data_IF_599535646463
#
_entry.id   IF_599535646463
#
_cell.length_a   1.000
_cell.length_b   1.000
_cell.length_c   1.000
_cell.angle_alpha   90.00
_cell.angle_beta   90.00
_cell.angle_gamma   90.00
#
_symmetry.space_group_name_H-M   'P 1'
#
loop_
_entity.id
_entity.type
_entity.pdbx_description
1 polymer ?
#
# COMPACT_ATOMS: atom_id res chain seq x y z
N UNK A 1 30.82 -25.12 0.45
CA UNK A 1 29.38 -23.88 0.69
C UNK A 1 28.87 -23.98 2.20
N UNK A 2 28.68 -23.11 3.09
CA UNK A 2 27.67 -23.35 4.23
C UNK A 2 26.48 -22.91 4.02
N UNK A 3 25.59 -23.78 4.02
CA UNK A 3 24.12 -23.01 3.54
C UNK A 3 23.70 -22.40 5.16
N UNK A 4 23.77 -20.75 5.42
CA UNK A 4 23.69 -20.19 6.76
C UNK A 4 22.08 -20.81 7.04
N UNK A 5 22.38 -21.44 7.97
CA UNK A 5 20.58 -22.15 8.74
C UNK A 5 19.98 -20.12 9.36
N UNK A 6 19.45 -19.86 8.45
CA UNK A 6 18.27 -19.06 8.49
C UNK A 6 17.86 -19.32 10.07
N UNK A 7 18.49 -18.54 11.15
CA UNK A 7 17.73 -18.89 12.79
C UNK A 7 15.91 -18.35 12.64
N UNK A 8 14.94 -18.85 12.52
CA UNK A 8 14.07 -18.39 12.32
C UNK A 8 13.63 -17.65 13.81
N UNK A 9 14.43 -16.63 14.15
CA UNK A 9 13.31 -15.67 15.06
C UNK A 9 11.78 -15.54 14.99
N UNK A 10 11.79 -16.11 16.30
CA UNK A 10 10.35 -16.52 17.50
C UNK A 10 9.55 -15.29 16.44
N UNK A 11 8.33 -15.58 16.08
CA UNK A 11 7.49 -14.29 15.10
C UNK A 11 7.25 -13.43 16.96
N UNK A 12 7.45 -12.25 17.31
CA UNK A 12 6.92 -11.40 17.75
C UNK A 12 4.77 -11.26 18.22
N UNK A 13 4.96 -11.35 19.25
CA UNK A 13 3.71 -11.45 19.90
C UNK A 13 2.66 -10.66 18.95
N UNK A 14 1.38 -11.13 18.36
CA UNK A 14 0.46 -10.19 17.40
C UNK A 14 -0.40 -9.02 18.19
N UNK A 15 -0.06 -9.12 19.18
CA UNK A 15 -0.62 -7.83 20.02
C UNK A 15 0.51 -6.52 19.96
N UNK A 16 1.71 -7.02 19.69
CA UNK A 16 2.63 -5.92 19.51
C UNK A 16 2.81 -5.08 18.08
N UNK A 17 2.34 -5.87 17.16
CA UNK A 17 2.73 -4.97 15.78
C UNK A 17 1.86 -5.23 15.28
N UNK A 18 0.75 -5.78 15.08
CA UNK A 18 -0.86 -6.14 14.73
C UNK A 18 -1.19 -4.40 15.01
N UNK A 19 -1.58 -3.83 15.87
CA UNK A 19 -1.91 -2.39 15.87
C UNK A 19 -1.46 -1.41 15.18
N UNK A 20 0.46 -1.25 14.72
CA UNK A 20 1.39 -0.76 13.96
C UNK A 20 0.86 -0.79 12.79
N UNK A 21 0.75 -2.41 11.93
CA UNK A 21 0.33 -2.67 10.78
C UNK A 21 -0.99 -1.67 10.66
N UNK A 22 -2.21 -2.45 11.28
CA UNK A 22 -3.39 -1.86 11.10
C UNK A 22 -3.73 -0.38 10.79
N UNK A 23 -3.18 0.93 11.64
CA UNK A 23 -2.89 1.70 11.75
C UNK A 23 -2.14 2.32 10.22
N UNK A 24 -1.04 1.91 9.94
CA UNK A 24 -0.41 1.92 8.91
C UNK A 24 -0.63 1.41 7.39
N UNK A 25 -1.68 0.60 7.77
CA UNK A 25 -2.92 0.35 6.22
C UNK A 25 -3.89 1.02 6.74
N UNK A 26 -4.77 1.71 7.54
CA UNK A 26 -5.79 2.80 7.52
C UNK A 26 -5.07 4.04 6.84
N UNK A 27 -3.90 4.25 7.52
CA UNK A 27 -3.35 6.10 7.33
C UNK A 27 -2.28 6.04 6.81
N UNK A 28 -1.99 5.93 5.74
CA UNK A 28 -0.56 6.18 5.57
C UNK A 28 0.56 6.69 6.49
N UNK A 29 1.52 6.11 6.82
CA UNK A 29 2.62 6.76 8.19
C UNK A 29 2.22 6.87 9.33
N UNK A 30 0.63 6.14 9.76
CA UNK A 30 0.16 6.01 11.02
C UNK A 30 0.87 5.20 11.79
N UNK A 31 1.18 4.09 11.29
CA UNK A 31 1.97 3.00 12.13
C UNK A 31 3.51 3.44 12.54
N UNK A 32 4.08 4.12 11.89
CA UNK A 32 5.23 4.73 12.57
C UNK A 32 5.22 6.06 13.34
N UNK A 33 3.94 6.45 12.96
CA UNK A 33 3.68 8.05 14.11
C UNK A 33 3.30 6.99 15.71
N UNK A 34 2.92 5.51 15.32
CA UNK A 34 2.28 5.29 16.79
C UNK A 34 3.92 4.51 17.44
N UNK A 35 4.83 4.32 16.30
CA UNK A 35 5.89 3.82 16.82
C UNK A 35 6.99 4.79 17.30
N UNK A 36 6.45 6.27 17.51
CA UNK A 36 7.74 7.60 17.76
C UNK A 36 8.47 7.77 16.69
N UNK A 37 8.24 7.35 15.10
CA UNK A 37 9.47 7.49 14.22
C UNK A 37 8.71 8.32 13.63
N UNK A 38 8.10 9.69 13.93
CA UNK A 38 7.56 10.81 13.28
C UNK A 38 8.14 11.10 12.03
N UNK A 39 9.31 11.11 11.74
CA UNK A 39 9.88 11.89 10.79
C UNK A 39 9.54 10.38 9.28
N UNK A 40 9.47 9.21 9.72
CA UNK A 40 8.86 8.07 8.53
C UNK A 40 7.70 8.87 8.45
N UNK A 41 7.36 8.91 9.36
CA UNK A 41 5.52 8.33 9.29
C UNK A 41 5.12 9.73 8.34
N UNK A 42 5.52 11.26 8.77
CA UNK A 42 5.40 11.73 8.07
C UNK A 42 5.60 12.26 6.20
N UNK A 43 6.92 11.78 6.30
CA UNK A 43 7.51 11.23 4.71
C UNK A 43 6.82 10.18 4.26
N UNK A 44 6.24 9.08 4.45
CA UNK A 44 5.64 8.57 4.24
C UNK A 44 4.25 8.89 4.02
N UNK A 45 3.04 8.97 4.53
CA UNK A 45 2.19 10.03 4.67
C UNK A 45 2.24 11.30 3.40
N UNK A 46 2.94 11.81 2.82
CA UNK A 46 3.02 12.92 2.41
C UNK A 46 3.70 11.92 0.89
N UNK A 47 3.88 11.11 0.82
CA UNK A 47 4.88 10.60 -0.39
C UNK A 47 3.55 9.18 -1.26
N UNK A 48 2.65 9.01 0.05
CA UNK A 48 1.64 7.49 -0.40
C UNK A 48 0.39 8.74 -0.89
N UNK A 49 0.26 9.77 -0.02
CA UNK A 49 -0.92 10.66 -0.70
C UNK A 49 -0.57 11.18 -2.02
N UNK A 50 0.37 11.83 -1.76
CA UNK A 50 1.11 12.96 -3.33
C UNK A 50 0.86 11.44 -4.30
N UNK A 51 1.56 10.45 -4.39
CA UNK A 51 1.34 9.34 -5.42
C UNK A 51 -0.50 9.75 -5.83
N UNK A 52 -1.32 9.08 -4.34
CA UNK A 52 -2.47 8.55 -4.76
C UNK A 52 -3.06 10.13 -5.35
N UNK A 53 -3.12 11.47 -5.02
CA UNK A 53 -3.62 12.14 -5.01
C UNK A 53 -3.68 12.59 -6.60
N UNK A 54 -1.80 12.44 -6.99
CA UNK A 54 -1.27 12.77 -8.19
C UNK A 54 -2.38 11.82 -9.09
N UNK A 55 -2.01 10.57 -8.89
CA UNK A 55 -3.06 9.67 -10.01
C UNK A 55 -4.69 9.83 -9.92
N UNK A 56 -5.35 10.07 -8.83
CA UNK A 56 -6.57 11.00 -8.78
C UNK A 56 -6.63 12.13 -9.95
N UNK A 57 -5.53 12.87 -9.96
CA UNK A 57 -5.74 14.33 -10.77
C UNK A 57 -5.92 13.81 -12.32
N UNK A 58 -4.87 12.81 -12.60
CA UNK A 58 -4.44 12.13 -14.04
C UNK A 58 -5.49 11.22 -14.06
N UNK A 59 -6.83 11.17 -13.32
CA UNK A 59 -8.22 10.30 -13.65
C UNK A 59 -7.68 9.04 -14.17
N UNK A 60 -6.84 8.49 -13.46
CA UNK A 60 -6.25 7.07 -13.44
C UNK A 60 -7.69 6.37 -12.97
N UNK A 61 -7.43 4.93 -13.67
CA UNK A 61 -8.99 3.91 -13.19
C UNK A 61 -8.42 2.92 -12.10
N UNK A 62 -9.27 2.26 -11.51
CA UNK A 62 -8.80 1.77 -10.12
C UNK A 62 -9.00 0.67 -11.03
N UNK A 63 -8.44 -0.80 -10.37
CA UNK A 63 -8.34 -1.83 -10.68
C UNK A 63 -9.88 -2.69 -10.17
N UNK A 64 -10.44 -3.35 -10.98
CA UNK A 64 -11.76 -3.93 -10.51
C UNK A 64 -10.85 -5.72 -10.65
N UNK A 65 -12.10 -6.23 -9.72
CA UNK A 65 -11.47 -7.76 -9.49
C UNK A 65 -12.60 -8.49 -10.81
N UNK A 66 -11.86 -9.01 -11.76
CA UNK A 66 -11.90 -9.66 -13.12
C UNK A 66 -11.56 -10.81 -12.89
N UNK A 67 -12.42 -11.65 -13.09
CA UNK A 67 -11.82 -13.63 -13.67
C UNK A 67 -11.95 -13.71 -15.38
N UNK A 68 -10.85 -14.06 -15.45
CA UNK A 68 -11.19 -15.14 -17.47
C UNK A 68 -9.84 -14.74 -17.42
N UNK A 69 -8.89 -15.07 -18.02
CA UNK A 69 -7.80 -15.92 -18.72
C UNK A 69 -6.12 -15.42 -17.23
N UNK A 70 -5.71 -16.22 -17.09
CA UNK A 70 -4.87 -16.09 -16.14
C UNK A 70 -3.97 -14.74 -16.30
N UNK A 71 -3.89 -13.93 -17.11
CA UNK A 71 -3.00 -12.87 -17.37
C UNK A 71 -4.20 -11.79 -16.49
N UNK A 72 -5.40 -11.26 -17.33
CA UNK A 72 -6.57 -11.01 -17.07
C UNK A 72 -6.51 -10.95 -15.60
N UNK A 73 -6.68 -12.06 -14.90
CA UNK A 73 -6.97 -12.31 -13.56
C UNK A 73 -5.68 -12.01 -12.64
N UNK A 74 -4.76 -12.69 -13.33
CA UNK A 74 -3.68 -11.51 -12.39
C UNK A 74 -3.09 -9.77 -12.26
N UNK A 75 -3.34 -9.33 -13.50
CA UNK A 75 -3.30 -7.84 -13.55
C UNK A 75 -4.23 -7.28 -12.63
N UNK A 76 -6.09 -7.62 -13.13
CA UNK A 76 -6.78 -6.82 -12.40
C UNK A 76 -6.96 -7.27 -10.76
N UNK A 77 -7.10 -8.55 -10.45
CA UNK A 77 -6.85 -8.96 -9.66
C UNK A 77 -5.67 -8.32 -8.34
N UNK A 78 -4.54 -8.12 -8.90
CA UNK A 78 -2.82 -7.79 -8.27
C UNK A 78 -3.15 -6.52 -8.24
N UNK A 79 -3.86 -5.81 -9.28
CA UNK A 79 -3.83 -4.15 -9.13
C UNK A 79 -4.87 -3.54 -8.47
N UNK A 80 -5.98 -4.32 -8.20
CA UNK A 80 -7.25 -4.65 -6.94
C UNK A 80 -6.47 -4.34 -5.54
N UNK A 81 -5.64 -5.30 -5.82
CA UNK A 81 -4.79 -5.60 -4.49
C UNK A 81 -4.00 -4.41 -3.84
N UNK A 82 -3.56 -4.01 -4.93
CA UNK A 82 -2.17 -2.87 -5.11
C UNK A 82 -3.29 -1.32 -4.25
N UNK A 83 -4.40 -0.86 -5.12
CA UNK A 83 -5.20 -0.05 -4.82
C UNK A 83 -5.62 -0.51 -3.66
N UNK A 84 -6.20 -1.52 -3.03
CA UNK A 84 -7.09 -1.93 -1.25
C UNK A 84 -5.32 -1.42 -0.76
N UNK A 85 -3.76 -1.80 -0.69
CA UNK A 85 -2.88 -1.44 -0.45
C UNK A 85 -2.98 0.42 0.35
N UNK A 86 -3.46 0.97 -0.71
CA UNK A 86 -3.78 2.77 -0.40
C UNK A 86 -4.37 2.77 0.95
N UNK A 87 -5.52 1.76 1.62
CA UNK A 87 -6.12 2.31 2.64
C UNK A 87 -7.00 2.60 2.14
N UNK A 88 -7.12 4.04 3.55
CA UNK A 88 -8.28 5.13 3.69
C UNK A 88 -8.24 5.67 2.21
N UNK A 89 -7.28 6.09 1.44
CA UNK A 89 -7.45 6.37 0.47
C UNK A 89 -8.03 5.80 -0.69
N UNK A 90 -7.99 4.54 -0.91
CA UNK A 90 -9.14 3.67 -1.65
C UNK A 90 -10.66 4.31 -1.06
N UNK A 91 -10.54 3.95 0.18
CA UNK A 91 -11.95 3.88 0.95
C UNK A 91 -12.67 4.95 0.86
N UNK A 92 -11.58 6.15 0.65
CA UNK A 92 -12.46 7.63 0.54
C UNK A 92 -12.63 7.72 -0.77
N UNK A 93 -12.04 7.46 -2.00
CA UNK A 93 -12.22 7.52 -3.35
C UNK A 93 -13.26 6.78 -3.54
N UNK A 94 -13.83 5.34 -3.55
CA UNK A 94 -14.96 4.61 -3.78
C UNK A 94 -16.15 5.30 -3.06
N UNK A 95 -15.82 5.43 -1.71
CA UNK A 95 -16.95 6.73 -1.14
C UNK A 95 -17.34 7.54 -1.72
N UNK A 96 -16.40 8.71 -2.19
CA UNK A 96 -16.99 9.63 -2.94
C UNK A 96 -17.23 9.80 -4.71
N UNK A 97 -17.54 7.94 -4.76
CA UNK A 97 -18.00 7.82 -6.11
C UNK A 97 -17.13 7.82 -7.65
N UNK A 98 -15.53 7.80 -6.95
CA UNK A 98 -14.58 7.70 -8.19
C UNK A 98 -14.90 6.81 -8.65
N UNK A 99 -15.06 6.67 -9.82
CA UNK A 99 -15.35 5.61 -11.09
C UNK A 99 -14.44 6.03 -12.21
N UNK A 100 -13.39 6.23 -12.64
CA UNK A 100 -12.84 6.13 -13.90
C UNK A 100 -12.63 5.26 -14.80
N UNK A 101 -13.59 5.15 -16.02
CA UNK A 101 -12.93 4.23 -16.96
C UNK A 101 -11.96 4.07 -17.23
N UNK A 102 -11.28 2.97 -18.15
CA UNK A 102 -10.04 2.52 -18.22
C UNK A 102 -10.27 3.60 -20.11
N UNK A 103 -9.23 4.26 -20.14
CA UNK A 103 -9.44 5.30 -21.12
C UNK A 103 -7.66 5.16 -21.83
N UNK A 104 -7.67 5.07 -23.11
CA UNK A 104 -6.56 4.79 -23.74
C UNK A 104 -5.75 6.15 -23.61
N UNK A 105 -4.89 6.47 -22.95
CA UNK A 105 -4.23 7.96 -23.31
C UNK A 105 -2.80 7.84 -22.45
N UNK A 106 -1.91 8.25 -22.76
CA UNK A 106 -0.90 8.26 -21.75
C UNK A 106 -0.73 8.85 -20.32
N UNK A 107 -1.64 9.68 -20.16
CA UNK A 107 -2.03 10.88 -18.48
C UNK A 107 -2.69 9.50 -17.91
N UNK A 108 -3.89 8.77 -18.58
CA UNK A 108 -4.74 7.61 -17.94
C UNK A 108 -4.02 6.25 -17.25
N UNK A 109 -3.02 6.34 -18.15
CA UNK A 109 -1.99 4.97 -18.03
C UNK A 109 -1.22 5.30 -16.49
N UNK A 110 -0.93 6.45 -16.74
CA UNK A 110 0.20 7.07 -15.75
C UNK A 110 -0.61 7.23 -14.52
N UNK A 111 -1.64 7.93 -14.35
CA UNK A 111 -2.80 7.86 -13.26
C UNK A 111 -2.81 6.65 -12.51
N UNK A 112 -3.15 5.51 -13.34
CA UNK A 112 -3.70 3.92 -12.68
C UNK A 112 -2.35 3.42 -12.22
N UNK A 113 -1.47 3.79 -12.74
CA UNK A 113 0.27 2.93 -12.39
C UNK A 113 0.56 4.12 -10.62
N UNK A 114 -0.02 5.40 -10.64
CA UNK A 114 0.51 5.99 -9.43
C UNK A 114 -0.57 5.69 -8.30
N UNK A 115 -1.86 5.12 -9.07
CA UNK A 115 -2.70 4.78 -7.62
C UNK A 115 -1.94 3.60 -7.26
N UNK A 116 -1.66 2.54 -8.14
CA UNK A 116 -1.09 1.17 -7.72
C UNK A 116 0.29 1.17 -7.03
N UNK A 117 1.38 2.37 -7.34
CA UNK A 117 1.88 2.74 -7.02
C UNK A 117 2.07 3.16 -5.51
N UNK A 118 1.35 3.95 -5.46
CA UNK A 118 1.08 4.40 -3.87
C UNK A 118 0.47 3.27 -3.05
N UNK A 119 -0.45 2.52 -3.42
CA UNK A 119 -0.73 1.11 -2.35
C UNK A 119 0.11 0.26 -2.44
N UNK A 120 1.07 0.07 -3.34
CA UNK A 120 2.27 -0.85 -3.02
C UNK A 120 2.82 -0.20 -2.28
N UNK A 121 3.28 1.18 -2.06
CA UNK A 121 4.43 1.57 -1.30
C UNK A 121 3.98 1.80 0.28
N UNK A 122 2.20 1.99 0.43
CA UNK A 122 1.86 1.77 1.76
C UNK A 122 2.15 0.02 2.38
N UNK A 123 1.82 -0.59 1.78
CA UNK A 123 2.32 -1.94 1.94
C UNK A 123 3.87 -2.22 2.48
N UNK A 124 4.51 -1.76 1.46
CA UNK A 124 5.60 -1.99 2.43
C UNK A 124 6.26 -0.87 3.24
N UNK A 125 5.29 -0.15 3.49
CA UNK A 125 5.42 1.16 4.81
C UNK A 125 4.54 0.15 6.00
N UNK A 126 3.68 -0.67 5.74
CA UNK A 126 3.47 -1.39 6.28
C UNK A 126 4.29 -2.52 6.89
N UNK A 127 4.98 -3.14 6.04
CA UNK A 127 6.28 -3.86 6.72
C UNK A 127 7.43 -3.59 7.38
N UNK A 128 7.54 -2.00 6.89
CA UNK A 128 8.21 -1.52 7.94
C UNK A 128 8.11 -1.41 8.80
N UNK A 129 6.97 -1.20 9.09
CA UNK A 129 6.16 -1.15 10.81
C UNK A 129 6.20 -1.85 11.03
N UNK A 130 5.94 -3.41 10.61
CA UNK A 130 6.24 -4.32 11.00
C UNK A 130 7.61 -4.99 12.21
N UNK A 131 8.44 -4.87 10.57
CA UNK A 131 10.18 -4.86 11.26
C UNK A 131 10.29 -4.14 12.44
N UNK A 132 10.12 -3.00 12.64
CA UNK A 132 9.69 -1.87 13.73
C UNK A 132 9.34 -2.28 14.88
N UNK A 133 8.19 -2.37 15.03
CA UNK A 133 7.68 -3.08 15.92
C UNK A 133 8.32 -4.13 16.58
N UNK A 134 8.22 -5.13 15.91
CA UNK A 134 8.63 -6.65 15.90
C UNK A 134 10.57 -6.84 16.56
N UNK A 135 11.06 -4.92 16.68
CA UNK A 135 12.87 -5.02 17.16
C UNK A 135 13.82 -5.87 15.94
N UNK A 136 13.09 -5.51 14.75
CA UNK A 136 14.21 -5.92 13.70
C UNK A 136 14.68 -5.03 13.14
N UNK A 137 14.47 -3.64 13.42
CA UNK A 137 14.79 -2.69 12.31
C UNK A 137 14.22 -1.59 13.83
N UNK A 138 15.14 -0.44 13.65
CA UNK A 138 15.34 0.90 13.92
C UNK A 138 14.23 1.88 13.43
#
# INVERSE_FOLDING_TARGET
>A
MAKEKETKRPMPAVSVWAPAVALGWLVPGAGHLLLKKTGRGVLLLLAVTGMFLSGLMMRGAMFQPQTGDLLTTLINTGGFVGDLGSGLLYLLSVWLGYNQPDMAGHVHDYGTKFLVTAGLLNVLAMVDAFEIAAGRKS
#
